data_IF_671068206697
#
_entry.id   IF_671068206697
#
_cell.length_a   1.000
_cell.length_b   1.000
_cell.length_c   1.000
_cell.angle_alpha   90.00
_cell.angle_beta   90.00
_cell.angle_gamma   90.00
#
_symmetry.space_group_name_H-M   'P 1'
#
loop_
_entity.id
_entity.type
_entity.pdbx_description
1 polymer ?
#
# COMPACT_ATOMS: atom_id res chain seq x y z
N UNK A 1 -14.69 14.15 -19.34
CA UNK A 1 -14.13 12.74 -20.16
C UNK A 1 -12.97 13.74 -20.44
N UNK A 2 -13.94 14.07 -21.71
CA UNK A 2 -12.71 14.38 -23.47
C UNK A 2 -11.47 15.22 -23.63
N UNK A 3 -11.73 16.36 -22.04
CA UNK A 3 -10.54 17.58 -21.39
C UNK A 3 -9.09 16.66 -20.98
N UNK A 4 -9.70 15.55 -20.05
CA UNK A 4 -8.42 15.00 -19.15
C UNK A 4 -7.64 13.80 -20.07
N UNK A 5 -8.42 13.43 -20.51
CA UNK A 5 -7.91 11.83 -21.32
C UNK A 5 -6.68 12.39 -22.08
N UNK A 6 -6.45 13.75 -22.43
CA UNK A 6 -4.67 13.53 -23.47
C UNK A 6 -3.97 13.78 -22.47
N UNK A 7 -4.29 14.39 -21.05
CA UNK A 7 -3.33 15.04 -19.80
C UNK A 7 -2.87 13.46 -19.05
N UNK A 8 -4.01 12.48 -19.10
CA UNK A 8 -3.44 11.45 -18.30
C UNK A 8 -2.79 10.47 -19.10
N UNK A 9 -1.27 10.62 -19.18
CA UNK A 9 -0.78 9.85 -20.10
C UNK A 9 -0.38 8.36 -19.18
N UNK A 10 0.56 7.51 -19.71
CA UNK A 10 1.00 6.50 -18.46
C UNK A 10 1.59 6.74 -17.66
N UNK A 11 3.18 7.90 -18.05
CA UNK A 11 3.50 8.47 -17.16
C UNK A 11 3.18 9.00 -16.25
N UNK A 12 1.72 10.40 -16.20
CA UNK A 12 1.49 10.64 -14.77
C UNK A 12 0.70 9.72 -14.37
N UNK A 13 -0.05 8.56 -14.75
CA UNK A 13 -0.58 7.93 -14.27
C UNK A 13 0.15 7.33 -13.07
N UNK A 14 1.86 6.52 -13.98
CA UNK A 14 2.33 6.01 -13.08
C UNK A 14 3.20 6.85 -11.91
N UNK A 15 3.64 8.24 -11.80
CA UNK A 15 3.46 9.41 -10.79
C UNK A 15 3.13 9.00 -9.90
N UNK A 16 1.59 9.59 -10.56
CA UNK A 16 0.53 9.55 -9.50
C UNK A 16 0.42 8.23 -8.38
N UNK A 17 0.67 7.02 -9.05
CA UNK A 17 0.27 5.75 -8.16
C UNK A 17 1.92 5.20 -7.29
N UNK A 18 2.76 6.13 -8.23
CA UNK A 18 3.68 5.87 -7.10
C UNK A 18 4.13 6.87 -6.48
N UNK A 19 3.50 8.10 -6.07
CA UNK A 19 3.34 9.09 -4.80
C UNK A 19 2.33 8.51 -4.15
N UNK A 20 0.95 7.57 -4.25
CA UNK A 20 -0.23 7.47 -3.35
C UNK A 20 0.68 5.94 -2.70
N UNK A 21 1.00 5.16 -3.22
CA UNK A 21 2.12 3.93 -3.27
C UNK A 21 3.04 4.46 -1.80
N UNK A 22 3.47 5.75 -2.25
CA UNK A 22 4.30 6.21 -1.16
C UNK A 22 3.85 6.45 0.12
N UNK A 23 2.87 7.15 -0.24
CA UNK A 23 2.26 7.63 0.81
C UNK A 23 1.48 6.89 1.97
N UNK A 24 0.97 5.90 1.12
CA UNK A 24 -0.10 4.68 2.29
C UNK A 24 1.23 3.84 2.73
N UNK A 25 2.22 3.70 2.19
CA UNK A 25 3.69 3.11 2.66
C UNK A 25 3.77 3.64 4.09
N UNK A 26 4.28 4.85 3.88
CA UNK A 26 4.64 5.60 4.86
C UNK A 26 3.40 5.49 6.30
N UNK A 27 2.63 6.01 5.99
CA UNK A 27 0.99 5.88 7.04
C UNK A 27 1.37 4.58 7.46
N UNK A 28 1.46 3.65 7.12
CA UNK A 28 1.46 2.32 7.12
C UNK A 28 2.55 2.18 8.66
N UNK A 29 3.55 2.38 8.34
CA UNK A 29 4.76 1.89 8.77
C UNK A 29 4.65 3.41 9.91
N UNK A 30 4.71 4.40 9.65
CA UNK A 30 4.54 5.44 10.87
C UNK A 30 3.20 5.82 12.06
N UNK A 31 2.36 5.17 11.53
CA UNK A 31 0.75 5.68 12.28
C UNK A 31 0.56 4.10 12.44
N UNK A 32 0.22 3.58 11.61
CA UNK A 32 -0.46 1.84 12.14
C UNK A 32 0.31 1.17 12.41
N UNK A 33 1.33 0.82 12.21
CA UNK A 33 2.44 -0.46 12.88
C UNK A 33 3.09 0.37 14.41
N UNK A 34 2.94 1.14 14.34
CA UNK A 34 3.46 2.53 16.40
C UNK A 34 2.10 1.56 16.52
N UNK A 35 0.87 2.30 16.49
CA UNK A 35 -0.71 2.10 17.21
C UNK A 35 -0.99 0.44 17.24
N UNK A 36 -0.65 -0.39 16.10
CA UNK A 36 -0.87 -1.78 16.79
C UNK A 36 0.20 -2.53 17.93
N UNK A 37 1.12 -1.90 17.82
CA UNK A 37 2.56 -2.32 18.96
C UNK A 37 1.93 -1.73 20.19
N UNK A 38 1.03 -0.29 20.75
CA UNK A 38 0.18 0.07 21.64
C UNK A 38 -1.00 -0.97 21.73
N UNK A 39 -1.58 -1.22 20.78
CA UNK A 39 -3.24 -1.67 21.15
C UNK A 39 -2.79 -3.22 21.36
N UNK A 40 -1.22 -3.96 21.14
CA UNK A 40 -1.07 -5.62 21.13
C UNK A 40 0.17 -5.77 20.49
N UNK A 41 0.00 -7.08 21.65
CA UNK A 41 1.69 -7.57 21.46
C UNK A 41 2.15 -7.69 20.28
N UNK A 42 3.86 -7.14 21.02
CA UNK A 42 4.22 -6.55 19.94
C UNK A 42 4.88 -7.10 18.58
N UNK A 43 5.39 -8.83 18.74
CA UNK A 43 5.10 -9.66 17.68
C UNK A 43 4.06 -9.55 17.02
N UNK A 44 2.73 -9.76 17.52
CA UNK A 44 1.59 -10.13 16.95
C UNK A 44 1.40 -8.75 15.28
N UNK A 45 1.65 -7.65 15.84
CA UNK A 45 1.33 -6.63 14.69
C UNK A 45 2.28 -6.77 13.63
N UNK A 46 3.78 -7.49 13.86
CA UNK A 46 4.32 -7.37 13.00
C UNK A 46 4.16 -8.58 11.79
N UNK A 47 3.88 -9.55 12.38
CA UNK A 47 3.35 -11.02 11.55
C UNK A 47 2.25 -10.49 10.71
N UNK A 48 1.27 -9.92 11.23
CA UNK A 48 0.16 -9.45 10.85
C UNK A 48 0.49 -8.57 9.38
N UNK A 49 1.44 -7.56 9.61
CA UNK A 49 2.14 -7.23 8.52
C UNK A 49 2.55 -8.02 7.66
N UNK A 50 3.31 -8.49 7.65
CA UNK A 50 4.24 -9.57 6.75
C UNK A 50 3.25 -10.75 5.92
N UNK A 51 1.63 -11.15 7.03
CA UNK A 51 1.26 -11.99 6.32
C UNK A 51 -0.03 -11.16 5.39
N UNK A 52 -0.17 -9.91 5.81
CA UNK A 52 -1.01 -9.07 4.51
C UNK A 52 -0.26 -9.29 3.35
N UNK A 53 0.72 -8.47 3.49
CA UNK A 53 1.88 -8.76 2.29
C UNK A 53 2.11 -9.70 1.63
N UNK A 54 2.21 -10.68 2.03
CA UNK A 54 2.29 -12.02 1.40
C UNK A 54 1.41 -12.46 1.09
N UNK A 55 -0.22 -12.33 1.25
CA UNK A 55 -1.47 -12.56 1.18
C UNK A 55 -1.71 -11.32 -0.48
N UNK A 56 -1.50 -10.24 -0.01
CA UNK A 56 -1.22 -9.61 -1.14
C UNK A 56 -0.86 -10.32 -2.34
N UNK A 57 0.75 -10.33 -2.02
CA UNK A 57 1.65 -11.05 -3.28
C UNK A 57 0.76 -12.68 -4.10
N UNK A 58 0.16 -13.54 -2.92
CA UNK A 58 -0.30 -14.30 -3.32
C UNK A 58 -1.38 -14.11 -4.22
N UNK A 59 -2.43 -13.20 -3.96
CA UNK A 59 -3.66 -13.14 -4.71
C UNK A 59 -3.04 -12.61 -6.00
N UNK A 60 -2.07 -11.58 -6.24
CA UNK A 60 -1.55 -11.04 -7.61
C UNK A 60 -0.97 -12.56 -8.16
N UNK A 61 -0.27 -13.14 -7.32
CA UNK A 61 0.19 -14.34 -8.40
C UNK A 61 -0.96 -15.77 -8.96
N UNK A 62 -1.83 -15.27 -8.15
CA UNK A 62 -2.98 -16.42 -8.53
C UNK A 62 -4.30 -15.97 -9.18
N UNK A 63 -4.39 -14.21 -9.63
CA UNK A 63 -5.43 -13.44 -10.51
C UNK A 63 -4.74 -12.63 -11.57
N UNK A 64 -3.25 -12.60 -11.25
CA UNK A 64 -2.85 -11.96 -12.29
C UNK A 64 -2.24 -12.88 -13.24
#
# INVERSE_FOLDING_TARGET
YLVLAPFLSSTVYGVIFAAVAGIMVYISFDQLLPAAREYGDHHLSVLGLIGGMALMALSLLLFM
#
